data_IF_409688132030
#
_entry.id   IF_409688132030
#
_cell.length_a   1.000
_cell.length_b   1.000
_cell.length_c   1.000
_cell.angle_alpha   90.00
_cell.angle_beta   90.00
_cell.angle_gamma   90.00
#
_symmetry.space_group_name_H-M   'P 1'
#
loop_
_entity.id
_entity.type
_entity.pdbx_description
1 polymer ?
#
# COMPACT_ATOMS: atom_id res chain seq x y z
N UNK A 1 -10.72 4.79 5.54
CA UNK A 1 -11.78 4.97 5.58
C UNK A 1 -12.18 4.81 7.56
N UNK A 2 -11.40 3.91 8.15
CA UNK A 2 -11.82 4.09 9.49
C UNK A 2 -10.58 4.91 10.08
N UNK A 3 -9.56 5.07 9.65
CA UNK A 3 -8.62 6.37 10.84
C UNK A 3 -9.54 7.45 10.61
N UNK A 4 -10.33 7.74 9.20
CA UNK A 4 -11.13 9.02 9.56
C UNK A 4 -12.15 9.10 10.21
N UNK A 5 -12.77 8.43 10.56
CA UNK A 5 -13.86 8.02 11.93
C UNK A 5 -13.37 7.87 13.18
N UNK A 6 -11.99 7.26 13.65
CA UNK A 6 -10.99 7.39 14.80
C UNK A 6 -10.82 9.17 14.91
N UNK A 7 -9.87 9.51 14.10
CA UNK A 7 -9.13 11.27 13.99
C UNK A 7 -10.83 12.02 14.00
N UNK A 8 -12.25 11.65 13.43
CA UNK A 8 -13.37 12.25 14.08
C UNK A 8 -14.01 11.99 15.30
N UNK A 9 -13.64 10.88 15.71
CA UNK A 9 -13.94 10.66 17.42
C UNK A 9 -13.20 11.02 18.30
N UNK A 10 -11.80 11.36 17.97
CA UNK A 10 -10.97 12.20 18.76
C UNK A 10 -10.74 13.58 18.66
N UNK A 11 -11.31 14.39 17.76
CA UNK A 11 -11.70 15.70 17.75
C UNK A 11 -10.85 16.13 16.28
N UNK A 12 -10.30 15.08 15.79
CA UNK A 12 -9.05 15.43 14.69
C UNK A 12 -9.47 15.39 13.44
N UNK A 13 -9.58 15.99 12.38
CA UNK A 13 -9.80 15.90 10.92
C UNK A 13 -10.06 14.91 10.26
N UNK A 14 -11.34 14.30 9.70
CA UNK A 14 -11.02 12.72 9.47
C UNK A 14 -10.62 12.84 7.77
N UNK A 15 -10.01 13.60 7.26
CA UNK A 15 -9.51 13.72 6.25
C UNK A 15 -7.54 13.20 6.57
N UNK A 16 -7.79 14.18 7.79
CA UNK A 16 -6.08 13.97 8.06
C UNK A 16 -6.10 12.42 8.47
N UNK A 17 -7.00 11.58 8.93
CA UNK A 17 -7.01 10.29 9.36
C UNK A 17 -6.65 9.80 8.39
N UNK A 18 -7.32 9.92 7.22
CA UNK A 18 -8.08 9.28 5.69
C UNK A 18 -6.38 9.01 5.38
N UNK A 19 -5.92 10.43 4.59
CA UNK A 19 -4.51 10.94 4.51
C UNK A 19 -3.16 9.75 4.92
N UNK A 20 -3.21 10.22 6.23
CA UNK A 20 -2.39 9.37 6.67
C UNK A 20 -2.12 7.70 7.02
N UNK A 21 -3.44 7.12 6.80
CA UNK A 21 -3.38 5.76 6.68
C UNK A 21 -3.24 5.24 5.17
N UNK A 22 -3.35 6.64 4.17
CA UNK A 22 -3.48 6.14 3.01
C UNK A 22 -2.17 6.12 2.42
N UNK A 23 -1.60 7.12 3.49
CA UNK A 23 0.34 7.16 3.16
C UNK A 23 1.12 6.09 3.93
N UNK A 24 0.40 5.86 4.73
CA UNK A 24 0.97 4.23 5.33
C UNK A 24 1.12 2.93 4.48
N UNK A 25 0.03 2.88 4.49
CA UNK A 25 -0.70 1.66 3.41
C UNK A 25 0.14 1.71 1.95
N UNK A 26 -0.14 2.82 1.39
CA UNK A 26 0.28 3.08 -0.05
C UNK A 26 1.35 3.70 -0.22
N UNK A 27 1.76 4.70 0.23
CA UNK A 27 3.45 5.29 0.54
C UNK A 27 4.30 4.29 0.88
N UNK A 28 4.32 3.59 2.59
CA UNK A 28 4.68 2.84 2.77
C UNK A 28 4.68 1.19 2.39
N UNK A 29 3.87 0.66 1.04
CA UNK A 29 3.48 -0.66 0.82
C UNK A 29 4.49 -1.57 0.40
N UNK A 30 6.09 -0.75 0.37
CA UNK A 30 7.20 -1.93 0.41
C UNK A 30 7.76 -2.11 1.57
N UNK A 31 7.40 -1.20 2.56
CA UNK A 31 7.65 -1.42 4.55
C UNK A 31 7.59 -2.15 5.29
N UNK A 32 7.99 -3.46 5.68
CA UNK A 32 7.04 -4.29 6.66
C UNK A 32 8.53 -4.74 7.51
N UNK A 33 7.72 -5.30 8.95
CA UNK A 33 8.28 -6.09 9.66
C UNK A 33 8.74 -7.44 9.15
N UNK A 34 8.10 -7.66 8.09
CA UNK A 34 8.61 -9.49 8.00
C UNK A 34 8.37 -9.48 6.37
N UNK A 35 8.69 -10.17 5.86
CA UNK A 35 8.97 -10.06 4.18
C UNK A 35 7.64 -10.98 3.95
N UNK A 36 6.93 -10.47 2.85
CA UNK A 36 5.75 -11.57 2.43
C UNK A 36 5.78 -11.62 1.48
N UNK A 37 5.05 -11.42 0.61
CA UNK A 37 4.20 -12.56 -1.18
C UNK A 37 4.77 -11.18 -1.77
N UNK A 38 4.83 -9.40 -1.99
CA UNK A 38 5.70 -8.84 -2.78
C UNK A 38 7.31 -9.21 -2.54
N UNK A 39 7.51 -9.66 -1.52
CA UNK A 39 9.19 -9.87 -1.46
C UNK A 39 9.53 -11.07 -2.37
N UNK A 40 8.76 -12.30 -2.63
CA UNK A 40 8.54 -13.38 -3.09
C UNK A 40 8.48 -12.82 -4.86
N UNK A 41 7.70 -12.11 -4.92
CA UNK A 41 7.00 -11.53 -6.59
C UNK A 41 8.58 -10.90 -7.18
N UNK A 42 8.76 -9.88 -6.75
CA UNK A 42 10.02 -9.23 -6.36
C UNK A 42 11.34 -9.76 -7.17
N UNK A 43 11.58 -10.64 -5.97
CA UNK A 43 13.14 -11.30 -5.94
C UNK A 43 12.83 -12.58 -6.94
N UNK A 44 11.45 -12.90 -7.24
CA UNK A 44 11.79 -14.23 -8.34
C UNK A 44 11.56 -13.45 -9.87
N UNK A 45 11.53 -11.38 -10.12
CA UNK A 45 11.52 -11.40 -10.96
C UNK A 45 13.36 -11.03 -11.14
N UNK A 46 13.70 -10.80 -9.95
CA UNK A 46 15.28 -10.27 -9.73
C UNK A 46 16.07 -11.57 -9.82
N UNK A 47 15.55 -12.58 -9.65
CA UNK A 47 16.10 -14.04 -10.02
C UNK A 47 16.44 -13.77 -11.30
N UNK A 48 15.54 -14.13 -12.47
CA UNK A 48 15.47 -14.23 -13.62
C UNK A 48 16.65 -12.95 -14.43
N UNK A 49 16.56 -11.75 -13.76
CA UNK A 49 17.42 -10.88 -14.15
C UNK A 49 19.03 -11.01 -14.20
N UNK A 50 19.44 -11.76 -12.42
CA UNK A 50 20.44 -12.00 -12.21
C UNK A 50 20.75 -13.11 -12.83
N UNK A 51 20.40 -13.98 -13.13
CA UNK A 51 20.69 -15.39 -13.58
C UNK A 51 21.61 -15.02 -14.79
N UNK A 52 21.15 -14.28 -15.91
CA UNK A 52 21.29 -13.36 -17.06
C UNK A 52 23.34 -12.96 -16.87
N UNK A 53 23.50 -12.75 -15.86
CA UNK A 53 25.17 -12.17 -15.62
C UNK A 53 25.91 -13.44 -14.68
N UNK A 54 24.89 -13.95 -13.95
CA UNK A 54 25.22 -14.95 -12.89
C UNK A 54 24.36 -16.34 -13.06
N UNK A 55 24.45 -17.90 -13.66
CA UNK A 55 23.33 -18.15 -13.82
C UNK A 55 23.28 -19.24 -12.78
N UNK A 56 23.91 -18.99 -11.76
CA UNK A 56 23.69 -19.92 -10.63
C UNK A 56 23.59 -18.95 -9.09
N UNK A 57 22.92 -17.62 -9.06
CA UNK A 57 22.29 -17.00 -8.04
C UNK A 57 20.86 -17.26 -8.17
N UNK A 58 20.69 -17.76 -7.03
CA UNK A 58 19.34 -18.22 -6.77
C UNK A 58 18.55 -16.65 -5.28
N UNK A 59 17.56 -16.34 -5.58
CA UNK A 59 17.00 -15.44 -4.92
C UNK A 59 16.45 -15.86 -3.39
N UNK A 60 17.09 -14.99 -2.71
CA UNK A 60 16.98 -14.97 -1.44
C UNK A 60 15.55 -14.26 -0.74
N UNK A 61 14.77 -14.85 -0.57
CA UNK A 61 13.56 -13.64 -0.36
C UNK A 61 13.20 -12.69 1.00
N UNK A 62 14.21 -13.28 2.03
CA UNK A 62 14.29 -12.69 2.77
C UNK A 62 15.63 -11.17 2.69
N UNK A 63 16.34 -11.15 1.07
CA UNK A 63 17.14 -10.51 0.94
C UNK A 63 17.06 -8.94 1.09
N UNK A 64 16.03 -8.36 1.79
CA UNK A 64 15.40 -7.14 1.99
C UNK A 64 15.08 -6.63 3.14
N UNK A 65 15.20 -8.06 4.19
CA UNK A 65 14.07 -7.92 5.23
C UNK A 65 14.79 -7.10 6.16
N UNK A 66 16.46 -6.90 6.35
CA UNK A 66 16.93 -5.74 7.63
C UNK A 66 16.37 -3.90 6.82
N UNK A 67 16.28 -4.24 5.13
CA UNK A 67 16.00 -3.10 4.82
C UNK A 67 14.43 -2.52 4.84
N UNK A 68 14.25 -3.55 4.69
CA UNK A 68 12.35 -3.28 4.86
C UNK A 68 11.97 -2.93 6.11
N UNK A 69 12.23 -3.27 6.98
CA UNK A 69 11.98 -3.19 8.56
C UNK A 69 12.35 -1.61 8.93
N UNK A 70 13.81 -1.44 8.57
CA UNK A 70 14.59 -0.22 9.05
C UNK A 70 13.39 0.95 8.31
N UNK A 71 13.25 0.86 6.89
CA UNK A 71 11.99 1.75 6.11
C UNK A 71 11.18 2.04 7.04
N UNK A 72 10.25 0.70 7.63
CA UNK A 72 9.24 1.05 8.48
C UNK A 72 9.77 2.07 9.61
N UNK A 73 10.54 2.42 10.75
CA UNK A 73 10.62 2.95 11.11
C UNK A 73 11.09 4.18 10.93
N UNK A 74 11.76 4.16 9.48
CA UNK A 74 11.92 5.79 9.23
C UNK A 74 11.21 6.25 8.67
N UNK A 75 9.89 5.66 7.47
CA UNK A 75 8.85 5.97 7.28
C UNK A 75 7.75 6.22 8.27
N UNK A 76 7.10 5.90 9.23
CA UNK A 76 6.42 6.42 10.26
C UNK A 76 6.64 7.46 10.95
N UNK A 77 8.15 7.82 11.75
CA UNK A 77 7.67 9.42 12.06
C UNK A 77 7.69 10.54 11.17
N UNK A 78 7.85 9.96 9.76
CA UNK A 78 8.04 11.36 8.44
C UNK A 78 6.51 11.28 8.38
N UNK A 79 5.46 10.17 8.22
CA UNK A 79 4.21 10.18 8.01
C UNK A 79 3.49 11.05 9.34
N UNK A 80 3.81 10.37 10.53
CA UNK A 80 2.74 11.34 11.61
C UNK A 80 3.71 12.86 11.36
N UNK A 81 4.84 12.95 11.42
CA UNK A 81 5.48 14.50 10.85
C UNK A 81 4.69 15.18 10.05
N UNK A 82 4.48 14.40 8.94
CA UNK A 82 3.63 15.10 7.70
C UNK A 82 2.30 15.82 8.03
N UNK A 83 1.57 14.51 8.72
CA UNK A 83 -0.06 14.72 9.16
C UNK A 83 0.35 15.95 10.11
N UNK A 84 0.38 15.73 11.47
CA UNK A 84 0.37 16.36 12.67
C UNK A 84 1.05 18.13 12.21
N UNK A 85 1.77 18.39 11.14
CA UNK A 85 2.64 19.52 11.08
C UNK A 85 2.52 20.32 10.12
N UNK A 86 2.06 19.35 8.73
CA UNK A 86 1.51 19.65 7.19
C UNK A 86 0.51 20.10 7.20
N UNK A 87 -0.24 18.80 7.50
CA UNK A 87 -1.59 18.36 6.61
C UNK A 87 -2.69 19.20 7.72
N UNK A 88 -2.76 18.67 8.65
CA UNK A 88 -3.61 18.93 9.33
C UNK A 88 -3.81 20.15 9.96
N UNK A 89 -2.85 21.16 10.33
CA UNK A 89 -2.90 22.49 10.64
C UNK A 89 -3.35 22.97 8.97
N UNK A 90 -3.42 22.82 8.06
CA UNK A 90 -3.85 23.39 7.24
C UNK A 90 -5.41 22.88 6.64
N UNK A 91 -5.87 21.95 7.10
CA UNK A 91 -7.22 21.24 7.23
C UNK A 91 -8.06 22.61 8.01
N UNK A 92 -9.25 23.17 7.54
CA UNK A 92 -10.28 23.73 8.81
C UNK A 92 -10.82 23.04 9.78
N UNK A 93 -10.21 23.65 11.05
CA UNK A 93 -10.91 23.19 12.14
C UNK A 93 -12.23 22.53 12.45
N UNK A 94 -12.04 21.47 12.63
CA UNK A 94 -14.00 20.72 12.79
C UNK A 94 -13.98 20.77 14.12
N UNK A 95 -15.60 21.22 14.80
CA UNK A 95 -16.10 21.43 15.99
C UNK A 95 -16.27 19.68 16.17
N UNK A 96 -15.69 18.98 17.26
CA UNK A 96 -16.01 18.19 18.10
C UNK A 96 -17.65 17.75 18.10
N UNK A 97 -17.97 16.65 17.42
CA UNK A 97 -20.08 16.50 17.33
C UNK A 97 -20.66 16.98 16.40
N UNK A 98 -19.62 17.89 14.96
CA UNK A 98 -20.55 18.13 13.94
C UNK A 98 -19.48 17.49 12.83
N UNK A 99 -18.66 16.55 12.81
CA UNK A 99 -18.32 15.81 11.72
C UNK A 99 -19.73 14.79 10.93
N UNK A 100 -20.14 15.21 10.27
CA UNK A 100 -21.02 14.12 9.77
C UNK A 100 -20.43 13.35 8.63
N UNK A 101 -20.35 12.02 8.42
CA UNK A 101 -20.32 11.21 7.37
C UNK A 101 -21.28 11.00 6.71
N UNK A 102 -21.34 10.85 5.50
CA UNK A 102 -22.86 10.33 4.65
C UNK A 102 -22.64 9.03 4.56
N UNK A 103 -22.11 8.22 5.05
CA UNK A 103 -22.09 6.60 5.27
C UNK A 103 -21.87 6.66 6.83
N UNK A 104 -21.43 7.21 7.91
CA UNK A 104 -21.32 6.89 9.15
C UNK A 104 -22.13 7.75 10.19
N UNK A 105 -22.65 8.63 9.63
CA UNK A 105 -23.75 10.17 10.09
C UNK A 105 -22.67 10.60 11.11
N UNK A 106 -23.81 11.38 11.87
CA UNK A 106 -22.89 12.47 12.97
C UNK A 106 -21.84 11.21 14.21
N UNK A 107 -20.48 11.78 13.87
CA UNK A 107 -19.49 11.31 14.93
C UNK A 107 -19.77 11.75 16.23
N UNK A 108 -20.37 11.05 17.13
CA UNK A 108 -20.27 12.30 18.53
C UNK A 108 -18.92 11.85 19.36
N UNK A 109 -18.60 12.87 20.01
CA UNK A 109 -17.42 13.10 20.37
C UNK A 109 -17.12 12.41 21.48
N UNK A 110 -16.28 12.35 22.01
CA UNK A 110 -15.20 11.70 22.61
C UNK A 110 -16.09 11.14 24.15
N UNK A 111 -16.68 12.26 24.74
CA UNK A 111 -16.85 11.90 26.08
C UNK A 111 -17.97 11.79 26.02
N UNK A 112 -18.58 11.11 25.08
CA UNK A 112 -20.26 10.59 24.75
C UNK A 112 -20.24 9.50 25.19
N UNK A 113 -21.23 8.95 26.46
CA UNK A 113 -21.99 7.59 26.71
C UNK A 113 -22.54 6.75 25.72
N UNK A 114 -21.86 5.86 25.61
CA UNK A 114 -22.64 4.39 24.95
C UNK A 114 -24.09 4.15 25.31
N UNK A 115 -25.38 4.38 24.62
CA UNK A 115 -26.40 3.94 24.94
C UNK A 115 -26.30 2.47 24.94
N UNK A 116 -27.54 1.78 25.75
CA UNK A 116 -27.23 0.52 26.22
C UNK A 116 -27.24 -0.90 24.58
N UNK A 117 -27.90 0.02 24.03
CA UNK A 117 -28.03 -0.87 22.35
C UNK A 117 -27.09 -0.67 21.37
N UNK A 118 -26.37 0.84 21.87
CA UNK A 118 -25.01 0.27 20.86
C UNK A 118 -24.03 -0.30 21.93
N UNK A 119 -23.92 -0.55 23.17
CA UNK A 119 -23.29 -1.90 23.72
C UNK A 119 -23.62 -3.16 23.59
N UNK A 120 -24.61 -3.19 23.56
CA UNK A 120 -25.35 -4.75 23.30
C UNK A 120 -25.30 -4.95 21.98
N UNK A 121 -25.11 -4.16 20.56
CA UNK A 121 -24.40 -3.87 19.26
C UNK A 121 -23.31 -4.46 18.98
N UNK A 122 -22.33 -3.90 19.52
CA UNK A 122 -20.79 -3.97 20.20
C UNK A 122 -20.46 -5.45 20.33
N UNK A 123 -21.04 -5.70 21.50
CA UNK A 123 -21.06 -7.21 22.15
C UNK A 123 -21.66 -8.47 20.35
N UNK A 124 -22.46 -8.57 20.45
CA UNK A 124 -22.99 -9.11 18.96
C UNK A 124 -21.91 -9.05 18.06
N UNK A 125 -21.41 -7.68 17.49
CA UNK A 125 -20.66 -7.48 16.45
C UNK A 125 -19.01 -8.30 16.63
N UNK A 126 -18.79 -8.17 18.40
CA UNK A 126 -17.81 -8.97 18.80
C UNK A 126 -17.72 -10.36 18.80
N UNK A 127 -19.11 -11.15 18.50
CA UNK A 127 -19.15 -12.18 18.55
C UNK A 127 -19.28 -12.63 17.20
N UNK A 128 -19.63 -12.09 16.55
CA UNK A 128 -19.94 -12.25 15.15
C UNK A 128 -18.42 -12.23 14.35
N UNK A 129 -17.63 -11.21 14.75
CA UNK A 129 -15.97 -11.30 14.01
C UNK A 129 -15.26 -12.40 14.90
N UNK A 130 -15.56 -12.62 16.32
CA UNK A 130 -14.70 -14.22 16.54
C UNK A 130 -15.50 -15.13 15.98
N UNK A 131 -16.88 -15.77 15.43
CA UNK A 131 -17.00 -16.49 14.75
C UNK A 131 -16.66 -16.73 13.21
N UNK A 132 -16.66 -15.30 13.01
CA UNK A 132 -15.69 -15.36 11.24
C UNK A 132 -14.33 -15.95 11.01
N UNK A 133 -13.52 -15.03 12.36
CA UNK A 133 -12.28 -15.54 12.60
C UNK A 133 -12.19 -16.84 12.68
N UNK A 134 -12.46 -17.40 14.13
CA UNK A 134 -12.35 -18.57 14.12
C UNK A 134 -13.04 -19.96 12.67
N UNK A 135 -13.58 -19.55 12.06
CA UNK A 135 -14.37 -20.16 10.67
C UNK A 135 -12.97 -19.99 9.79
N UNK A 136 -12.25 -18.81 9.58
CA UNK A 136 -11.05 -18.63 8.90
C UNK A 136 -9.99 -19.52 9.33
N UNK A 137 -9.65 -19.46 10.71
CA UNK A 137 -8.54 -20.30 11.32
C UNK A 137 -8.77 -21.76 11.13
N UNK A 138 -9.92 -22.08 11.26
CA UNK A 138 -10.49 -23.62 10.83
C UNK A 138 -10.23 -23.83 9.46
N UNK A 139 -10.75 -23.11 8.61
CA UNK A 139 -10.42 -23.56 7.43
C UNK A 139 -8.91 -23.41 7.28
N UNK A 140 -8.38 -23.20 7.63
CA UNK A 140 -6.74 -23.15 8.00
C UNK A 140 -5.93 -24.40 8.71
N UNK A 141 -6.51 -24.68 9.83
CA UNK A 141 -6.04 -25.79 10.56
C UNK A 141 -6.73 -26.79 10.12
N UNK A 142 -7.97 -26.94 9.63
CA UNK A 142 -8.92 -28.12 10.18
C UNK A 142 -8.59 -29.38 9.29
N UNK A 143 -9.02 -30.54 8.76
CA UNK A 143 -9.08 -31.46 8.17
C UNK A 143 -9.58 -30.95 6.24
N UNK A 144 -8.47 -30.81 5.45
CA UNK A 144 -8.31 -30.53 4.44
C UNK A 144 -8.46 -28.88 3.89
N UNK A 145 -7.97 -28.69 4.83
CA UNK A 145 -6.93 -27.08 5.02
C UNK A 145 -6.99 -26.18 3.11
N UNK A 146 -8.51 -25.96 3.18
CA UNK A 146 -8.55 -25.30 1.43
C UNK A 146 -7.92 -23.97 1.63
N UNK A 147 -7.47 -23.62 2.71
CA UNK A 147 -7.22 -22.00 2.64
C UNK A 147 -5.51 -22.28 2.72
N UNK A 148 -4.74 -23.82 2.56
CA UNK A 148 -3.25 -23.92 2.64
C UNK A 148 -3.62 -24.48 1.37
N UNK A 149 -2.20 -24.27 0.54
CA UNK A 149 -2.17 -25.03 -0.40
C UNK A 149 -0.33 -26.20 -0.09
N UNK A 150 -0.79 -27.11 0.54
CA UNK A 150 0.51 -27.55 1.01
C UNK A 150 1.65 -28.45 -0.32
N UNK A 151 0.81 -28.88 -1.50
CA UNK A 151 1.88 -29.07 -2.23
C UNK A 151 2.24 -28.33 -3.12
N UNK A 152 2.34 -26.69 -2.68
CA UNK A 152 3.19 -25.82 -3.18
C UNK A 152 4.35 -25.61 -2.57
N UNK A 153 5.40 -24.75 -3.18
CA UNK A 153 6.62 -24.42 -2.54
C UNK A 153 5.93 -23.67 -1.47
N UNK A 154 7.15 -23.70 -0.33
CA UNK A 154 6.39 -23.15 0.80
C UNK A 154 5.96 -21.79 1.13
N UNK A 155 6.89 -20.84 0.03
CA UNK A 155 6.60 -19.24 -0.19
C UNK A 155 4.60 -19.05 -0.46
N UNK A 156 4.68 -19.93 -1.66
CA UNK A 156 2.81 -20.04 -2.19
C UNK A 156 2.20 -20.82 -1.41
N UNK A 157 2.38 -21.56 -0.45
CA UNK A 157 1.58 -22.47 0.41
C UNK A 157 0.58 -21.85 0.86
N UNK A 158 0.58 -20.59 1.53
CA UNK A 158 -0.57 -19.31 2.03
C UNK A 158 -1.31 -18.37 0.98
N UNK A 159 -0.94 -18.54 -0.50
CA UNK A 159 -1.31 -18.00 -1.24
C UNK A 159 -2.62 -18.22 -1.50
N UNK A 160 -4.05 -18.97 -1.10
CA UNK A 160 -5.02 -19.09 -1.03
C UNK A 160 -5.61 -18.62 0.05
N UNK A 161 -4.77 -18.47 1.27
CA UNK A 161 -5.23 -17.80 2.39
C UNK A 161 -5.46 -16.21 1.63
N UNK A 162 -4.72 -15.59 1.50
CA UNK A 162 -4.11 -14.44 1.48
C UNK A 162 -5.35 -13.84 0.10
N UNK A 163 -5.79 -14.90 -0.75
CA UNK A 163 -6.45 -15.08 -1.54
C UNK A 163 -7.88 -14.44 -0.85
N UNK A 164 -8.11 -14.98 -0.49
CA UNK A 164 -9.69 -15.80 0.50
C UNK A 164 -9.91 -14.41 1.46
N UNK A 165 -8.76 -13.56 1.58
CA UNK A 165 -8.88 -12.64 2.61
C UNK A 165 -10.18 -11.63 2.43
N UNK A 166 -10.03 -11.04 1.08
CA UNK A 166 -10.95 -10.30 0.33
C UNK A 166 -12.49 -10.66 0.76
N UNK A 167 -13.06 -12.09 0.74
CA UNK A 167 -13.97 -12.36 1.07
C UNK A 167 -14.32 -13.09 2.61
N UNK A 168 -13.40 -13.20 3.39
CA UNK A 168 -13.51 -12.90 4.59
C UNK A 168 -13.38 -11.93 5.54
N UNK A 169 -13.11 -10.57 4.36
CA UNK A 169 -12.99 -9.33 5.28
C UNK A 169 -14.80 -8.46 5.01
N UNK A 170 -15.19 -8.94 3.74
CA UNK A 170 -16.24 -8.82 3.37
C UNK A 170 -17.40 -9.40 4.33
N UNK A 171 -17.24 -10.97 4.25
CA UNK A 171 -18.07 -11.42 5.25
C UNK A 171 -18.49 -10.99 6.96
N UNK A 172 -16.96 -10.79 7.43
CA UNK A 172 -16.90 -10.26 8.84
C UNK A 172 -17.55 -8.88 8.83
N UNK A 173 -17.20 -7.83 7.76
CA UNK A 173 -17.63 -6.61 7.98
C UNK A 173 -18.97 -6.59 8.04
N UNK A 174 -19.95 -7.06 6.75
CA UNK A 174 -21.50 -7.55 6.51
C UNK A 174 -21.97 -8.30 8.07
N UNK A 175 -21.28 -9.12 8.31
CA UNK A 175 -21.81 -10.40 9.96
C UNK A 175 -21.54 -9.26 11.15
N UNK A 176 -20.55 -8.57 11.30
CA UNK A 176 -20.09 -7.36 12.21
C UNK A 176 -21.62 -6.37 11.94
N UNK A 177 -21.87 -5.76 11.03
CA UNK A 177 -22.75 -4.60 10.94
C UNK A 177 -24.02 -5.14 10.99
N UNK A 178 -24.22 -6.10 10.55
CA UNK A 178 -25.62 -6.62 11.10
C UNK A 178 -25.58 -6.83 11.84
N UNK A 179 -24.94 -7.63 12.49
CA UNK A 179 -25.30 -8.05 14.09
C UNK A 179 -25.40 -6.47 14.95
N UNK A 180 -24.22 -5.83 14.84
CA UNK A 180 -24.76 -4.42 15.09
C UNK A 180 -25.57 -3.87 15.47
N UNK A 181 -25.91 -3.20 13.77
CA UNK A 181 -27.33 -2.56 13.60
C UNK A 181 -28.94 -3.44 14.21
N UNK A 182 -28.52 -5.04 14.23
CA UNK A 182 -29.93 -5.57 14.93
C UNK A 182 -30.20 -5.22 16.31
N UNK A 183 -29.03 -4.94 17.10
CA UNK A 183 -28.95 -4.55 18.49
C UNK A 183 -29.32 -3.65 18.49
N UNK A 184 -28.67 -2.45 17.90
CA UNK A 184 -28.53 -0.75 18.07
C UNK A 184 -30.18 -0.44 17.51
N UNK A 185 -30.30 -1.03 16.42
CA UNK A 185 -32.05 -0.74 15.85
C UNK A 185 -31.82 0.08 14.41
N UNK A 186 -30.27 0.31 14.67
CA UNK A 186 -30.19 0.67 12.94
C UNK A 186 -30.69 0.44 12.00
N UNK A 187 -30.63 -1.33 11.41
CA UNK A 187 -30.89 -2.53 10.85
C UNK A 187 -32.14 -3.25 11.64
N UNK A 188 -33.50 -2.79 11.17
CA UNK A 188 -34.42 -3.52 11.65
C UNK A 188 -34.96 -4.90 10.38
N UNK A 189 -34.64 -4.64 9.24
CA UNK A 189 -34.99 -6.11 8.16
C UNK A 189 -33.86 -6.07 6.84
N UNK A 190 -34.06 -7.08 6.62
CA UNK A 190 -33.12 -7.37 5.55
C UNK A 190 -33.19 -6.12 4.01
N UNK A 191 -34.14 -5.32 4.20
CA UNK A 191 -34.25 -4.13 2.95
C UNK A 191 -33.30 -3.49 3.24
N UNK A 192 -33.39 -2.88 4.63
CA UNK A 192 -32.23 -1.81 5.13
C UNK A 192 -31.03 -1.87 4.73
N UNK A 193 -30.71 -3.11 4.88
CA UNK A 193 -29.31 -3.94 4.44
C UNK A 193 -28.65 -3.65 2.71
N UNK A 194 -30.12 -4.12 2.61
CA UNK A 194 -30.09 -4.43 0.71
C UNK A 194 -29.92 -2.78 0.42
N UNK A 195 -30.33 -2.00 0.86
CA UNK A 195 -30.83 -0.14 1.15
C UNK A 195 -29.20 0.70 1.23
N UNK A 196 -28.66 0.06 2.60
CA UNK A 196 -27.85 0.86 2.49
C UNK A 196 -26.49 0.18 1.74
N UNK A 197 -26.64 -0.91 1.41
CA UNK A 197 -25.44 -1.67 0.23
C UNK A 197 -25.27 -0.99 -0.90
N UNK A 198 -26.90 -0.85 -1.31
CA UNK A 198 -27.25 0.04 -2.59
C UNK A 198 -26.49 1.42 -2.77
N UNK A 199 -26.85 2.57 -1.69
CA UNK A 199 -26.10 3.43 -0.72
C UNK A 199 -24.84 3.95 -1.43
N UNK A 200 -24.02 2.62 -0.69
CA UNK A 200 -22.83 2.54 -0.83
C UNK A 200 -22.23 2.35 -1.97
N UNK A 201 -22.64 1.61 -2.81
CA UNK A 201 -22.73 1.49 -4.34
C UNK A 201 -22.57 2.85 -5.06
N UNK A 202 -23.73 3.61 -4.86
CA UNK A 202 -23.80 5.08 -5.02
C UNK A 202 -23.25 5.63 -5.10
N UNK A 203 -22.43 5.69 -4.08
CA UNK A 203 -21.39 6.77 -3.40
C UNK A 203 -20.15 6.37 -4.10
N UNK A 204 -19.92 5.11 -4.71
CA UNK A 204 -18.75 4.64 -5.41
C UNK A 204 -19.10 4.67 -6.95
N UNK A 205 -20.07 5.38 -7.35
CA UNK A 205 -19.92 6.13 -9.02
C UNK A 205 -18.99 6.88 -9.70
N UNK A 206 -18.50 7.91 -8.70
CA UNK A 206 -17.22 8.33 -9.15
C UNK A 206 -16.49 7.27 -9.62
N UNK A 207 -16.22 6.66 -8.66
CA UNK A 207 -14.98 5.88 -8.50
C UNK A 207 -14.55 5.07 -9.89
N UNK A 208 -16.41 4.58 -9.86
CA UNK A 208 -16.42 3.92 -11.30
C UNK A 208 -16.09 4.64 -12.20
N UNK A 209 -16.25 5.71 -12.60
CA UNK A 209 -15.91 6.29 -14.02
C UNK A 209 -14.41 6.91 -14.09
N UNK A 210 -14.15 7.29 -13.01
CA UNK A 210 -12.66 7.72 -12.72
C UNK A 210 -12.02 6.20 -13.08
N UNK A 211 -12.09 4.89 -12.47
CA UNK A 211 -11.42 3.94 -12.57
C UNK A 211 -11.79 3.86 -13.87
N UNK A 212 -12.57 3.41 -14.64
CA UNK A 212 -12.60 3.46 -16.02
C UNK A 212 -11.78 3.75 -16.77
N UNK A 213 -11.88 4.90 -16.65
CA UNK A 213 -11.44 5.71 -18.04
C UNK A 213 -9.17 6.28 -17.02
N UNK A 214 -9.18 5.34 -16.32
CA UNK A 214 -7.80 5.40 -15.78
C UNK A 214 -7.19 3.49 -16.21
N UNK A 215 -8.12 2.65 -16.46
CA UNK A 215 -8.06 1.42 -16.41
C UNK A 215 -7.38 1.54 -18.15
N UNK A 216 -8.40 2.31 -18.95
CA UNK A 216 -7.89 2.20 -20.29
C UNK A 216 -7.10 2.92 -20.45
N UNK A 217 -6.62 3.79 -19.97
CA UNK A 217 -5.46 4.39 -20.01
C UNK A 217 -3.81 3.54 -19.68
N UNK A 218 -4.12 2.99 -18.38
CA UNK A 218 -2.99 2.25 -18.09
C UNK A 218 -3.08 0.84 -19.17
N UNK A 219 -4.06 0.31 -19.73
CA UNK A 219 -4.20 -0.76 -20.80
C UNK A 219 -3.73 -0.39 -21.78
N UNK A 220 -4.06 0.79 -22.78
CA UNK A 220 -3.28 1.01 -23.93
C UNK A 220 -1.79 2.02 -23.41
N UNK A 221 -1.62 2.55 -22.58
CA UNK A 221 -0.12 2.69 -22.42
C UNK A 221 0.89 1.36 -22.53
N UNK A 222 0.38 0.49 -21.86
CA UNK A 222 1.25 -0.91 -21.94
C UNK A 222 0.83 -1.46 -22.83
N UNK A 223 -0.46 -1.79 -23.92
CA UNK A 223 -0.28 -2.07 -24.95
C UNK A 223 0.64 -1.17 -25.90
N UNK A 224 0.46 0.26 -25.89
CA UNK A 224 1.79 0.79 -26.98
C UNK A 224 3.07 0.38 -27.05
N UNK A 225 3.44 -0.17 -25.73
CA UNK A 225 4.93 -1.02 -25.08
C UNK A 225 5.66 1.14 -25.27
N UNK A 226 5.04 2.06 -24.92
CA UNK A 226 5.82 3.12 -24.66
C UNK A 226 6.58 3.42 -23.14
N UNK A 227 5.68 2.50 -22.09
CA UNK A 227 6.35 2.43 -20.59
C UNK A 227 7.81 1.37 -20.91
N UNK A 228 7.47 0.32 -21.55
CA UNK A 228 8.99 -0.15 -22.09
C UNK A 228 9.90 0.87 -22.44
N UNK A 229 9.41 1.40 -23.78
CA UNK A 229 10.23 2.14 -24.20
C UNK A 229 11.17 3.46 -23.27
N UNK A 230 10.02 4.24 -22.74
CA UNK A 230 10.56 4.94 -21.45
C UNK A 230 11.98 4.08 -20.36
N UNK A 231 11.41 3.11 -20.24
CA UNK A 231 12.32 2.24 -19.03
C UNK A 231 13.71 1.92 -19.82
N UNK A 232 13.88 1.12 -20.85
CA UNK A 232 14.91 0.94 -21.75
C UNK A 232 15.61 2.25 -21.91
N UNK A 233 15.36 3.72 -22.54
CA UNK A 233 16.04 4.25 -22.86
C UNK A 233 16.38 5.52 -21.66
N UNK A 234 15.83 5.32 -20.57
CA UNK A 234 16.84 6.08 -19.39
C UNK A 234 17.55 5.33 -18.53
N UNK A 235 17.38 3.66 -18.48
CA UNK A 235 18.62 2.99 -17.69
C UNK A 235 19.94 3.12 -18.99
N UNK A 236 19.77 2.82 -20.38
CA UNK A 236 20.93 3.40 -20.98
C UNK A 236 21.65 4.85 -20.62
N UNK A 237 20.84 5.36 -20.53
CA UNK A 237 21.45 6.98 -19.96
C UNK A 237 22.52 6.66 -18.55
N UNK A 238 21.91 6.09 -17.60
CA UNK A 238 21.58 5.55 -16.71
C UNK A 238 23.41 4.96 -16.59
N UNK A 239 23.54 3.77 -17.50
CA UNK A 239 24.50 3.19 -17.33
C UNK A 239 25.98 3.86 -18.43
N UNK A 240 25.57 5.04 -18.85
CA UNK A 240 26.55 5.89 -19.80
C UNK A 240 26.82 7.05 -18.68
N UNK A 241 26.42 6.52 -17.73
CA UNK A 241 26.87 7.72 -16.34
C UNK A 241 28.05 7.28 -15.46
N UNK A 242 29.19 8.02 -15.83
CA UNK A 242 30.11 7.36 -14.45
C UNK A 242 30.20 7.77 -13.76
N UNK A 243 29.06 8.05 -12.41
CA UNK A 243 28.10 8.29 -11.32
C UNK A 243 29.12 7.48 -10.46
N UNK A 244 29.53 7.94 -9.11
CA UNK A 244 29.14 7.05 -7.42
C UNK A 244 28.05 6.58 -7.46
N UNK A 245 28.29 5.07 -7.06
CA UNK A 245 27.14 4.39 -6.66
C UNK A 245 25.80 4.91 -5.76
N UNK A 246 26.23 5.83 -4.90
CA UNK A 246 25.30 6.32 -4.31
C UNK A 246 24.21 7.57 -4.78
N UNK A 247 25.34 8.42 -5.65
CA UNK A 247 24.09 9.12 -6.67
C UNK A 247 23.68 8.13 -7.89
N UNK A 248 24.05 7.26 -7.92
CA UNK A 248 23.27 6.28 -9.10
C UNK A 248 22.16 5.54 -8.24
N UNK A 249 22.41 5.01 -7.87
CA UNK A 249 20.86 4.77 -6.62
C UNK A 249 19.98 5.75 -6.63
N UNK A 250 20.33 6.90 -5.90
CA UNK A 250 19.14 7.99 -6.18
C UNK A 250 18.68 8.23 -7.14
N UNK A 251 19.61 8.65 -8.36
CA UNK A 251 18.67 8.28 -9.72
C UNK A 251 17.83 7.49 -9.82
N UNK A 252 17.79 6.12 -9.67
CA UNK A 252 17.55 5.07 -10.12
C UNK A 252 16.09 5.09 -8.95
N UNK A 253 15.97 5.33 -7.90
CA UNK A 253 15.11 5.66 -7.12
C UNK A 253 14.22 6.94 -7.89
N UNK A 254 14.77 7.80 -8.61
CA UNK A 254 13.75 8.91 -8.78
C UNK A 254 13.50 8.31 -9.95
N UNK A 255 14.29 7.46 -10.88
CA UNK A 255 13.74 6.92 -12.21
C UNK A 255 12.42 6.26 -12.11
N UNK A 256 12.45 5.07 -11.17
CA UNK A 256 11.42 4.37 -10.24
C UNK A 256 10.04 5.51 -10.15
N UNK A 257 10.14 6.59 -9.19
CA UNK A 257 9.22 6.82 -8.91
C UNK A 257 8.39 7.87 -9.92
N UNK A 258 9.38 8.11 -11.15
CA UNK A 258 8.85 8.55 -12.22
C UNK A 258 8.38 7.63 -12.82
N UNK A 259 8.49 6.52 -13.11
CA UNK A 259 7.66 5.89 -13.74
C UNK A 259 6.38 5.20 -12.93
N UNK A 260 6.66 5.27 -11.76
CA UNK A 260 5.23 4.95 -11.20
C UNK A 260 4.06 6.06 -11.24
N UNK A 261 4.61 6.94 -11.56
CA UNK A 261 3.27 8.02 -12.01
C UNK A 261 2.62 7.24 -13.21
N UNK A 262 3.04 6.78 -13.93
CA UNK A 262 2.36 6.15 -15.49
C UNK A 262 1.87 4.80 -15.29
N UNK A 263 2.90 3.94 -14.39
CA UNK A 263 2.57 2.26 -14.13
C UNK A 263 2.29 1.99 -12.73
N UNK A 264 1.09 1.99 -12.37
CA UNK A 264 1.14 2.32 -10.71
C UNK A 264 1.36 0.74 -10.01
N UNK A 265 1.09 -0.83 -11.17
CA UNK A 265 1.82 -2.10 -11.05
C UNK A 265 3.36 -2.12 -10.60
N UNK A 266 3.27 -2.18 -8.94
CA UNK A 266 4.69 -3.12 -8.72
C UNK A 266 5.40 -3.88 -9.37
N UNK A 267 4.36 -5.05 -9.72
CA UNK A 267 5.17 -6.44 -10.20
C UNK A 267 5.46 -6.03 -12.12
N UNK A 268 4.68 -5.08 -12.56
CA UNK A 268 4.82 -4.97 -13.88
C UNK A 268 6.23 -4.19 -14.17
N UNK A 269 5.96 -2.98 -13.44
CA UNK A 269 6.81 -2.12 -13.46
C UNK A 269 8.68 -3.03 -13.22
N UNK A 270 8.67 -3.68 -12.27
CA UNK A 270 9.96 -4.60 -11.74
C UNK A 270 10.21 -5.50 -13.23
N UNK A 271 9.26 -6.22 -13.32
CA UNK A 271 9.82 -7.29 -14.40
C UNK A 271 9.88 -6.66 -15.90
N UNK A 272 9.64 -5.28 -15.89
CA UNK A 272 10.33 -4.31 -17.20
C UNK A 272 11.70 -3.87 -17.03
N UNK A 273 12.21 -3.63 -15.97
CA UNK A 273 12.71 -2.68 -15.47
C UNK A 273 14.26 -3.27 -14.75
N UNK A 274 13.41 -4.59 -13.92
CA UNK A 274 14.63 -5.46 -13.59
C UNK A 274 15.82 -5.93 -14.71
N UNK A 275 15.26 -6.89 -15.73
CA UNK A 275 16.43 -7.40 -16.50
C UNK A 275 17.54 -6.64 -17.32
N UNK A 276 17.14 -4.76 -17.04
CA UNK A 276 18.25 -3.92 -16.98
C UNK A 276 19.03 -3.38 -16.32
N UNK A 277 18.00 -3.46 -15.37
CA UNK A 277 18.84 -2.42 -14.20
C UNK A 277 19.31 -3.51 -13.00
N UNK A 278 19.12 -5.03 -13.19
CA UNK A 278 19.82 -5.69 -12.31
C UNK A 278 21.45 -6.50 -12.67
N UNK A 279 21.30 -6.46 -14.08
CA UNK A 279 22.57 -6.89 -14.55
C UNK A 279 23.53 -5.76 -14.61
N UNK A 280 23.48 -4.67 -15.23
CA UNK A 280 23.96 -3.32 -14.94
C UNK A 280 24.29 -2.72 -13.70
N UNK A 281 23.61 -2.88 -12.59
CA UNK A 281 23.90 -2.73 -10.97
C UNK A 281 25.10 -3.77 -10.85
N UNK A 282 24.91 -5.27 -11.05
CA UNK A 282 25.58 -6.33 -11.18
C UNK A 282 27.32 -5.73 -11.49
N UNK A 283 26.95 -5.37 -12.45
CA UNK A 283 28.47 -5.08 -13.29
C UNK A 283 29.22 -3.95 -12.65
N UNK A 284 28.43 -3.09 -12.20
CA UNK A 284 28.99 -1.84 -11.26
C UNK A 284 29.25 -2.44 -10.14
N UNK A 285 28.90 -3.63 -9.51
CA UNK A 285 29.47 -4.36 -8.08
C UNK A 285 28.85 -3.76 -7.30
N UNK A 286 27.08 -3.74 -7.65
CA UNK A 286 25.97 -3.87 -6.58
C UNK A 286 25.43 -5.13 -6.55
N UNK A 287 24.50 -5.09 -5.64
CA UNK A 287 24.00 -6.80 -5.09
C UNK A 287 22.82 -6.97 -5.94
N UNK A 288 21.90 -7.79 -6.35
CA UNK A 288 20.55 -7.35 -7.05
C UNK A 288 19.68 -7.45 -5.74
N UNK A 289 20.06 -7.82 -4.54
CA UNK A 289 19.83 -7.52 -3.92
C UNK A 289 19.26 -5.64 -3.24
N UNK A 290 20.18 -5.18 -3.70
CA UNK A 290 20.13 -3.47 -3.09
C UNK A 290 19.81 -3.40 -4.52
N UNK A 291 19.14 -4.02 -5.75
CA UNK A 291 18.77 -3.08 -7.12
C UNK A 291 17.56 -3.14 -6.30
N UNK A 292 17.03 -4.20 -6.12
CA UNK A 292 15.76 -4.47 -5.62
C UNK A 292 15.03 -3.68 -4.60
N UNK A 293 16.03 -3.62 -3.82
CA UNK A 293 15.57 -2.46 -2.21
C UNK A 293 15.40 -0.90 -2.67
N UNK A 294 16.59 -0.65 -3.89
CA UNK A 294 16.59 0.52 -4.39
C UNK A 294 15.02 1.31 -5.57
N UNK A 295 14.37 0.02 -6.16
CA UNK A 295 13.06 0.09 -6.88
C UNK A 295 12.18 0.28 -5.83
N UNK A 296 12.02 -0.69 -4.87
CA UNK A 296 11.21 -0.38 -4.28
C UNK A 296 10.56 0.95 -2.86
N UNK A 297 12.30 1.71 -2.84
CA UNK A 297 11.83 2.98 -2.19
C UNK A 297 11.01 3.90 -3.73
N UNK A 298 11.90 3.76 -4.88
CA UNK A 298 10.85 4.68 -5.42
C UNK A 298 9.57 4.45 -6.23
N UNK A 299 9.22 2.92 -6.23
CA UNK A 299 7.65 2.36 -6.16
C UNK A 299 6.98 2.96 -5.24
N UNK A 300 6.96 2.70 -4.09
CA UNK A 300 6.21 3.23 -2.55
C UNK A 300 6.05 4.96 -2.83
N UNK A 301 7.03 5.33 -2.93
CA UNK A 301 7.03 7.01 -2.62
C UNK A 301 5.84 7.52 -3.35
N UNK A 302 5.39 6.96 -4.66
CA UNK A 302 4.58 7.48 -5.50
C UNK A 302 3.55 7.50 -5.74
N UNK A 303 3.30 6.27 -5.05
CA UNK A 303 1.54 5.70 -5.38
C UNK A 303 0.69 6.54 -4.80
N UNK A 304 0.97 7.38 -3.70
CA UNK A 304 -0.20 8.26 -3.13
C UNK A 304 -0.58 9.78 -4.21
N UNK A 305 0.27 10.00 -4.95
CA UNK A 305 0.16 11.00 -5.81
C UNK A 305 -0.07 10.54 -7.26
N UNK A 306 -0.38 9.59 -7.78
CA UNK A 306 -0.87 9.15 -9.06
C UNK A 306 -2.04 8.69 -9.26
N UNK A 307 -3.37 9.50 -10.22
CA UNK A 307 -4.58 8.95 -10.24
C UNK A 307 -4.15 7.81 -11.08
N UNK A 308 -3.42 7.55 -11.54
CA UNK A 308 -4.18 5.63 -11.90
C UNK A 308 -3.61 4.60 -10.90
N UNK A 309 -3.53 5.05 -10.04
CA UNK A 309 -3.22 4.06 -9.01
C UNK A 309 -4.82 3.69 -8.76
N UNK A 310 -5.17 2.46 -9.37
CA UNK A 310 -6.22 2.02 -8.68
C UNK A 310 -7.13 2.47 -7.98
N UNK A 311 -6.55 2.37 -6.92
CA UNK A 311 -7.21 2.74 -4.83
C UNK A 311 -7.03 4.01 -5.16
N UNK A 312 -6.60 4.64 -5.74
CA UNK A 312 -6.35 6.51 -5.55
C UNK A 312 -7.68 7.13 -5.48
N UNK A 313 -8.92 6.43 -6.83
CA UNK A 313 -10.48 6.91 -6.65
C UNK A 313 -11.19 6.31 -5.69
N UNK A 314 -11.02 5.38 -4.96
CA UNK A 314 -11.36 5.10 -3.58
C UNK A 314 -11.14 5.83 -2.88
N UNK A 315 -9.70 6.18 -2.01
CA UNK A 315 -9.77 6.87 -1.13
C UNK A 315 -10.18 8.30 -1.35
N UNK A 316 -10.14 8.94 -2.99
CA UNK A 316 -11.15 9.99 -2.46
C UNK A 316 -12.56 10.17 -2.90
N UNK A 317 -13.22 9.03 -2.91
CA UNK A 317 -14.42 8.80 -2.48
C UNK A 317 -14.27 8.86 -0.90
N UNK A 318 -13.59 8.05 -0.21
CA UNK A 318 -13.50 8.30 1.09
C UNK A 318 -13.36 9.42 1.58
N UNK A 319 -12.83 10.23 1.19
CA UNK A 319 -12.50 12.27 1.68
C UNK A 319 -13.85 12.41 1.54
N UNK A 320 -14.74 12.57 0.30
CA UNK A 320 -15.81 12.90 -0.15
C UNK A 320 -17.02 12.96 0.76
N UNK A 321 -17.05 11.33 1.42
CA UNK A 321 -18.20 11.25 2.69
C UNK A 321 -17.65 12.42 3.51
N UNK A 322 -17.06 12.98 3.92
CA UNK A 322 -16.58 14.51 4.92
C UNK A 322 -16.82 15.10 4.23
N UNK A 323 -16.19 15.44 3.64
CA UNK A 323 -16.37 17.06 2.30
C UNK A 323 -16.63 17.08 1.01
N UNK A 324 -17.74 17.17 0.64
CA UNK A 324 -18.21 16.53 -1.05
C UNK A 324 -17.05 17.03 -1.85
N UNK A 325 -16.87 19.00 -1.85
CA UNK A 325 -15.93 19.22 -2.81
C UNK A 325 -14.44 19.04 -2.81
N UNK A 326 -14.21 17.84 -2.16
CA UNK A 326 -12.63 17.18 -2.16
C UNK A 326 -12.75 16.35 -3.36
N UNK A 327 -11.69 17.37 -4.24
CA UNK A 327 -11.44 17.13 -5.89
C UNK A 327 -10.49 15.90 -6.35
N UNK A 328 -10.03 15.24 -7.38
CA UNK A 328 -8.96 15.05 -7.37
C UNK A 328 -7.60 15.97 -7.01
N UNK A 329 -7.89 16.93 -7.40
CA UNK A 329 -6.75 17.76 -7.06
C UNK A 329 -6.09 18.08 -5.98
N UNK A 330 -7.44 18.20 -5.36
CA UNK A 330 -7.24 18.17 -3.59
C UNK A 330 -6.66 17.22 -3.33
N UNK A 331 -7.06 16.17 -3.24
CA UNK A 331 -6.32 14.99 -3.00
C UNK A 331 -4.75 14.86 -3.11
N UNK A 332 -4.67 15.07 -4.33
CA UNK A 332 -3.18 14.86 -4.96
C UNK A 332 -2.23 15.90 -4.24
N UNK A 333 -3.15 16.99 -3.74
CA UNK A 333 -1.95 18.59 -3.58
C UNK A 333 -1.68 17.71 -1.73
N UNK A 334 -2.77 17.07 -1.20
CA UNK A 334 -3.30 16.62 0.56
C UNK A 334 -1.82 15.90 0.15
N UNK A 335 -1.70 14.90 -0.72
CA UNK A 335 -0.31 13.36 -0.77
C UNK A 335 0.75 14.15 -0.62
N UNK A 336 0.88 15.26 -2.05
CA UNK A 336 2.06 15.67 -1.89
C UNK A 336 3.65 15.55 -1.18
N UNK A 337 2.90 16.53 -0.29
CA UNK A 337 4.24 16.37 1.51
C UNK A 337 4.29 15.21 1.21
N UNK A 338 3.49 14.14 1.72
CA UNK A 338 3.92 12.78 1.92
C UNK A 338 5.12 12.28 1.11
N UNK A 339 4.13 12.25 -0.23
CA UNK A 339 5.13 11.77 -1.22
C UNK A 339 6.31 12.14 -1.24
N UNK A 340 6.55 13.46 -1.46
CA UNK A 340 8.32 14.18 -1.27
C UNK A 340 8.94 13.78 0.16
N UNK A 341 8.55 14.00 0.90
CA UNK A 341 9.32 13.59 2.44
C UNK A 341 9.74 12.04 2.40
N UNK A 342 8.19 11.04 2.01
CA UNK A 342 8.48 9.39 1.93
C UNK A 342 9.45 9.83 0.80
N UNK A 343 10.04 10.12 -0.33
CA UNK A 343 10.80 9.91 -1.53
C UNK A 343 12.63 10.38 -0.86
N UNK A 344 12.47 11.90 0.29
CA UNK A 344 13.70 11.94 0.42
C UNK A 344 13.94 11.21 1.90
N UNK A 345 13.32 10.86 2.29
CA UNK A 345 13.71 9.82 3.49
C UNK A 345 14.08 8.41 2.78
N UNK A 346 13.47 8.62 2.11
CA UNK A 346 13.74 6.59 0.74
C UNK A 346 15.11 6.97 0.71
N UNK A 347 15.34 8.21 -0.22
CA UNK A 347 16.69 8.49 -0.73
C UNK A 347 17.83 8.48 0.18
N UNK A 348 17.59 9.05 1.58
CA UNK A 348 19.05 8.96 2.53
C UNK A 348 19.28 7.71 3.15
N UNK A 349 17.81 7.12 3.52
CA UNK A 349 18.15 5.68 4.29
C UNK A 349 18.89 4.39 3.26
N UNK A 350 18.31 5.22 1.35
CA UNK A 350 19.40 3.99 1.07
C UNK A 350 20.61 4.56 0.60
N UNK A 351 20.77 5.57 0.37
CA UNK A 351 22.49 6.45 0.87
C UNK A 351 23.31 5.57 2.15
N UNK A 352 22.67 5.65 3.39
CA UNK A 352 22.92 5.44 4.07
C UNK A 352 23.45 4.21 4.42
N UNK A 353 22.29 3.48 3.56
CA UNK A 353 22.49 2.17 4.06
C UNK A 353 24.03 1.21 3.06
N UNK A 354 24.19 2.01 1.62
CA UNK A 354 25.46 2.07 1.31
C UNK A 354 26.78 2.07 1.58
N UNK A 355 26.73 3.57 2.11
CA UNK A 355 27.99 4.11 2.47
C UNK A 355 28.43 3.09 3.82
N UNK A 356 27.37 2.73 4.61
CA UNK A 356 27.62 1.98 5.86
C UNK A 356 28.33 0.89 5.28
N UNK A 357 27.51 0.20 4.31
CA UNK A 357 27.71 -1.25 3.58
C UNK A 357 26.81 -1.96 4.15
N UNK A 358 26.10 -1.74 4.92
CA UNK A 358 24.98 -2.47 6.11
C UNK A 358 24.32 -4.00 4.96
N UNK A 359 23.93 -4.75 5.65
CA UNK A 359 23.26 -6.24 4.92
C UNK A 359 22.05 -5.59 4.87
N UNK A 360 21.40 -5.79 3.44
CA UNK A 360 19.54 -5.54 3.34
C UNK A 360 19.22 -6.84 3.95
N UNK A 361 19.33 -8.27 4.03
CA UNK A 361 19.07 -9.35 4.68
C UNK A 361 19.80 -10.47 5.20
N UNK A 362 19.59 -11.15 5.52
CA UNK A 362 20.38 -12.14 6.06
C UNK A 362 20.73 -12.51 4.64
N UNK A 363 22.41 -12.71 4.73
CA UNK A 363 23.20 -13.30 3.70
C UNK A 363 23.26 -12.34 2.28
N UNK A 364 22.42 -11.45 2.45
CA UNK A 364 22.63 -10.29 1.44
C UNK A 364 23.28 -9.18 1.08
N UNK A 365 24.62 -8.92 0.90
CA UNK A 365 25.42 -8.14 0.66
C UNK A 365 25.17 -6.69 0.04
N UNK A 366 25.45 -5.41 0.52
CA UNK A 366 25.72 -4.41 -0.72
C UNK A 366 26.36 -4.68 -1.96
N UNK A 367 27.32 -4.94 -1.95
CA UNK A 367 28.18 -5.13 -2.62
C UNK A 367 27.93 -6.57 -3.42
N UNK A 368 28.02 -7.19 -4.71
CA UNK A 368 28.30 -8.17 -5.66
C UNK A 368 29.94 -8.10 -5.60
N UNK A 369 30.34 -9.21 -5.89
CA UNK A 369 32.17 -9.45 -6.57
C UNK A 369 31.62 -10.65 -7.02
N UNK A 370 31.95 -10.69 -8.80
CA UNK A 370 32.01 -12.03 -9.76
C UNK A 370 33.63 -12.15 -9.37
N UNK A 371 32.99 -13.48 -8.23
CA UNK A 371 34.35 -14.38 -8.08
C UNK A 371 33.75 -15.56 -8.40
#
# INVERSE_FOLDING_TARGET
PLAGVIFAAAGRHPIAGITAAFAGVSGGFSANILPGQLDALLFGITEAAAETILPTWDANIAGNAYFIIAMTFVFLPVIWYVTDKIIEPHLAPIIPGEAESSTAGIIKGPDTSLTQGEIQGLKRAGMACLGIVALWVFLCVGPGTPLINEDANPEARLNPLYQSLVAGFFILFLAAGWAYGSASGSINNHRDVVRMMSESMSDLSYYLVLAFAAAHFVAMFNWSNLGLIFAIKGAAVLEGSSLPDSILLALIILFGASINLFIGSASAKWALLAPVLVPMLMLLGLSPEMSTAAYRVGDGATNIITPLMPYFPLILVFCQRWQKEFGLGSLAATMLPYSILLLIAGIAITMVWVILGLPLGPGAPVEFSMQ
#
